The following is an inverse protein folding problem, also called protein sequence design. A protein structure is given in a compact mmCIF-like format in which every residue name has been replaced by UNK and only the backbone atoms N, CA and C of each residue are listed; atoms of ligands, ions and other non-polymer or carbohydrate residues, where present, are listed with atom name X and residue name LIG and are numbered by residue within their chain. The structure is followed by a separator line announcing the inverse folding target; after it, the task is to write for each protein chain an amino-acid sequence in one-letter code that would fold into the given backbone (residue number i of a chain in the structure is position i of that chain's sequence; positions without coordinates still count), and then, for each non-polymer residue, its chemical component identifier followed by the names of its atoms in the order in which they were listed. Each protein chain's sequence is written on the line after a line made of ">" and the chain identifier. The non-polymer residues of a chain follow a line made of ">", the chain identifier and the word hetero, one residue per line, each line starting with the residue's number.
data_IF_448400355156
#
_entry.id   IF_448400355156
#
_cell.length_a   1.000
_cell.length_b   1.000
_cell.length_c   1.000
_cell.angle_alpha   90.00
_cell.angle_beta   90.00
_cell.angle_gamma   90.00
#
_symmetry.space_group_name_H-M   'P 1'
#
loop_
_entity.id
_entity.type
_entity.pdbx_description
1 polymer ?
#
# COMPACT_ATOMS: atom_id res chain seq x y z
N UNK A 1 -12.20 -15.49 -8.19
CA UNK A 1 -10.49 -15.63 -8.28
C UNK A 1 -10.19 -16.61 -9.49
N UNK A 2 -10.90 -17.03 -10.04
CA UNK A 2 -10.28 -18.00 -11.67
C UNK A 2 -9.93 -17.39 -12.75
N UNK A 3 -11.43 -16.49 -12.40
CA UNK A 3 -11.68 -15.19 -13.61
C UNK A 3 -11.54 -13.85 -13.53
N UNK A 4 -10.61 -13.73 -12.19
CA UNK A 4 -10.14 -12.55 -12.18
C UNK A 4 -10.86 -11.29 -12.37
N UNK A 5 -12.48 -11.81 -11.89
CA UNK A 5 -13.64 -10.38 -11.57
C UNK A 5 -13.80 -10.09 -10.48
N UNK A 6 -13.26 -8.76 -9.88
CA UNK A 6 -12.94 -7.68 -8.93
C UNK A 6 -15.26 -7.31 -8.42
N UNK A 7 -15.42 -7.28 -9.56
CA UNK A 7 -17.10 -6.55 -8.76
C UNK A 7 -17.68 -7.36 -7.43
N UNK A 8 -17.31 -8.41 -7.86
CA UNK A 8 -18.29 -9.29 -6.62
C UNK A 8 -17.44 -9.01 -5.24
N UNK A 9 -15.89 -8.50 -5.12
CA UNK A 9 -15.09 -8.25 -3.46
C UNK A 9 -16.00 -7.32 -2.77
N UNK A 10 -16.48 -7.75 -1.62
CA UNK A 10 -17.14 -6.66 -0.34
C UNK A 10 -15.81 -5.48 -0.22
N UNK A 11 -15.82 -4.30 0.11
CA UNK A 11 -15.09 -3.63 0.42
C UNK A 11 -14.23 -3.83 1.58
N UNK A 12 -15.07 -4.89 2.47
CA UNK A 12 -14.49 -4.87 4.08
C UNK A 12 -13.43 -6.07 3.95
N UNK A 13 -13.79 -6.92 2.50
CA UNK A 13 -12.70 -8.13 2.01
C UNK A 13 -11.50 -7.70 1.43
N UNK A 14 -11.69 -6.71 0.66
CA UNK A 14 -10.35 -5.73 0.39
C UNK A 14 -9.40 -4.94 1.11
N UNK A 15 -10.25 -4.57 2.03
CA UNK A 15 -9.53 -3.79 3.09
C UNK A 15 -8.44 -5.02 4.23
N UNK A 16 -9.19 -6.09 4.24
CA UNK A 16 -8.65 -7.60 4.97
C UNK A 16 -7.16 -7.60 4.25
N UNK A 17 -7.51 -7.84 2.86
CA UNK A 17 -6.58 -8.33 2.15
C UNK A 17 -5.28 -7.46 1.74
N UNK A 18 -6.12 -6.23 1.77
CA UNK A 18 -5.17 -4.92 1.80
C UNK A 18 -3.91 -5.01 3.54
N UNK A 19 -4.67 -5.07 4.13
CA UNK A 19 -3.89 -5.16 5.68
C UNK A 19 -3.28 -6.25 5.81
N UNK A 20 -3.21 -7.17 5.52
CA UNK A 20 -2.22 -8.54 5.45
C UNK A 20 -1.40 -8.69 4.44
N UNK A 21 -1.45 -7.40 3.45
CA UNK A 21 0.02 -7.60 1.79
C UNK A 21 -0.68 -8.76 1.21
N UNK A 22 -1.78 -9.06 1.61
CA UNK A 22 -2.40 -10.28 0.35
C UNK A 22 -3.06 -9.59 -0.87
N UNK A 23 -2.95 -7.65 -1.22
CA UNK A 23 -3.90 -7.49 -2.23
C UNK A 23 -3.41 -8.01 -3.25
N UNK A 24 -1.97 -8.77 -3.67
CA UNK A 24 -1.33 -9.37 -4.83
C UNK A 24 -2.25 -11.00 -4.97
N UNK A 25 -2.90 -11.20 -4.04
CA UNK A 25 -3.26 -12.54 -4.00
C UNK A 25 -4.60 -12.34 -4.57
N UNK A 26 -5.52 -11.21 -4.44
CA UNK A 26 -6.39 -10.86 -5.54
C UNK A 26 -6.99 -10.59 -6.46
N UNK A 27 -5.86 -10.40 -6.95
CA UNK A 27 -5.18 -10.56 -8.80
C UNK A 27 -4.74 -11.48 -8.82
N UNK A 28 -5.66 -12.19 -10.59
CA UNK A 28 -5.13 -13.84 -10.52
C UNK A 28 -3.44 -13.64 -10.99
N UNK A 29 -2.41 -14.92 -10.54
CA UNK A 29 -1.12 -14.30 -10.22
C UNK A 29 -0.51 -15.30 -11.34
N UNK A 30 0.48 -14.97 -11.82
CA UNK A 30 1.48 -15.57 -13.03
C UNK A 30 1.59 -17.11 -12.54
N UNK A 31 1.57 -17.44 -11.32
CA UNK A 31 1.56 -18.43 -10.31
C UNK A 31 0.35 -19.96 -11.42
N UNK A 32 -0.79 -19.46 -11.65
CA UNK A 32 -1.88 -19.93 -12.44
C UNK A 32 -1.47 -20.75 -13.36
N UNK A 33 -0.71 -19.74 -14.40
CA UNK A 33 -0.47 -20.00 -15.54
C UNK A 33 1.07 -20.58 -15.49
N UNK A 34 1.86 -20.73 -14.16
CA UNK A 34 3.18 -21.69 -13.88
C UNK A 34 2.47 -23.10 -13.69
N UNK A 35 1.27 -22.85 -12.85
CA UNK A 35 0.70 -24.46 -12.37
C UNK A 35 -0.11 -24.87 -13.65
N UNK A 36 -0.84 -24.24 -14.64
CA UNK A 36 -0.79 -24.84 -15.63
C UNK A 36 -0.07 -25.54 -16.84
N UNK A 37 1.17 -25.05 -17.00
CA UNK A 37 2.33 -25.67 -17.62
C UNK A 37 2.64 -26.68 -16.86
N UNK A 38 3.21 -26.57 -15.67
CA UNK A 38 3.79 -27.56 -14.74
C UNK A 38 2.83 -28.59 -15.36
N UNK A 39 1.41 -28.55 -14.35
CA UNK A 39 0.57 -29.99 -15.09
C UNK A 39 0.85 -30.20 -16.00
N UNK A 40 0.39 -30.26 -17.36
CA UNK A 40 0.53 -30.74 -18.69
C UNK A 40 2.20 -31.23 -19.03
N UNK A 41 3.01 -30.47 -18.84
CA UNK A 41 4.36 -31.29 -18.76
C UNK A 41 4.72 -32.12 -17.94
N UNK A 42 4.31 -32.56 -16.77
CA UNK A 42 4.25 -33.58 -16.17
C UNK A 42 3.49 -34.66 -16.10
N UNK A 43 2.29 -34.15 -16.28
CA UNK A 43 1.29 -35.36 -16.69
C UNK A 43 1.06 -35.70 -17.57
N UNK A 44 1.18 -35.19 -18.78
CA UNK A 44 1.14 -35.88 -19.95
C UNK A 44 2.23 -36.68 -20.47
N UNK A 45 3.04 -37.07 -19.92
CA UNK A 45 4.41 -37.82 -20.61
C UNK A 45 4.56 -38.15 -22.22
N UNK A 46 4.08 -36.71 -22.54
CA UNK A 46 4.30 -36.30 -24.30
C UNK A 46 5.94 -35.91 -24.30
N UNK A 47 6.65 -36.58 -25.33
CA UNK A 47 7.88 -35.56 -26.19
C UNK A 47 7.93 -34.32 -25.62
N UNK A 48 8.83 -33.43 -25.57
CA UNK A 48 9.12 -31.86 -24.65
C UNK A 48 8.77 -31.13 -26.05
N UNK A 49 9.09 -31.20 -27.34
CA UNK A 49 8.24 -30.20 -28.14
C UNK A 49 6.62 -30.44 -28.45
N UNK A 50 5.91 -31.23 -28.38
CA UNK A 50 4.11 -31.12 -28.86
C UNK A 50 4.06 -30.86 -27.31
N UNK A 51 4.16 -30.91 -26.30
CA UNK A 51 3.87 -30.67 -24.99
C UNK A 51 4.57 -28.96 -24.58
N UNK A 52 5.03 -28.57 -25.34
CA UNK A 52 5.58 -27.15 -25.42
C UNK A 52 4.70 -26.43 -26.10
N UNK A 53 3.99 -26.72 -27.17
CA UNK A 53 3.43 -26.31 -28.37
C UNK A 53 1.92 -26.17 -27.99
N UNK A 54 1.46 -27.79 -27.53
CA UNK A 54 -0.03 -27.72 -26.63
C UNK A 54 -0.15 -26.53 -25.61
N UNK A 55 1.09 -26.72 -24.38
CA UNK A 55 0.79 -25.22 -23.01
C UNK A 55 0.68 -24.25 -23.68
N UNK A 56 1.71 -23.67 -24.58
CA UNK A 56 1.73 -22.26 -25.31
C UNK A 56 0.15 -22.21 -25.64
N UNK A 57 -0.37 -22.62 -26.36
CA UNK A 57 -2.25 -23.12 -27.41
C UNK A 57 -3.03 -22.70 -26.38
N UNK A 58 -2.91 -23.42 -25.13
CA UNK A 58 -3.55 -23.66 -23.81
C UNK A 58 -3.37 -22.81 -22.70
N UNK A 59 -2.17 -21.87 -22.67
CA UNK A 59 -1.94 -20.65 -22.30
C UNK A 59 -2.32 -19.57 -22.81
N UNK A 60 -2.33 -19.34 -24.21
CA UNK A 60 -3.34 -18.48 -24.80
C UNK A 60 -4.21 -18.24 -24.62
N UNK A 61 -5.64 -19.79 -24.82
CA UNK A 61 -6.79 -19.49 -24.33
C UNK A 61 -7.03 -19.19 -23.32
N UNK A 62 -6.81 -19.61 -21.86
CA UNK A 62 -6.43 -19.41 -20.81
C UNK A 62 -6.11 -17.71 -21.03
N UNK A 63 -5.42 -17.35 -20.98
CA UNK A 63 -5.01 -15.91 -21.27
C UNK A 63 -6.57 -14.75 -22.05
N UNK A 64 -7.28 -15.18 -22.76
CA UNK A 64 -8.65 -14.79 -23.82
C UNK A 64 -9.64 -15.18 -22.65
N UNK A 65 -9.92 -16.48 -21.75
CA UNK A 65 -10.90 -16.43 -21.30
C UNK A 65 -11.03 -15.89 -19.77
N UNK A 66 -9.63 -15.52 -19.36
CA UNK A 66 -9.55 -14.42 -18.59
C UNK A 66 -9.64 -13.07 -19.09
N UNK A 67 -10.16 -13.01 -20.17
CA UNK A 67 -10.55 -11.18 -20.77
C UNK A 67 -8.75 -10.44 -20.74
N UNK A 68 -7.76 -11.12 -21.07
CA UNK A 68 -6.30 -10.45 -21.22
C UNK A 68 -5.96 -9.38 -19.98
N UNK A 69 -6.21 -9.92 -19.14
CA UNK A 69 -5.80 -9.22 -17.64
C UNK A 69 -4.28 -9.28 -17.54
N UNK A 70 -3.89 -7.71 -17.95
CA UNK A 70 -2.34 -8.06 -17.92
C UNK A 70 -1.56 -8.36 -16.82
N UNK A 71 -1.65 -9.14 -15.40
CA UNK A 71 -0.72 -10.34 -15.30
C UNK A 71 -1.12 -11.52 -15.67
N UNK A 72 -1.60 -11.87 -16.42
CA UNK A 72 -1.99 -12.93 -17.03
C UNK A 72 -1.54 -13.11 -18.40
N UNK A 73 -1.27 -11.87 -19.18
CA UNK A 73 -0.79 -12.10 -20.60
C UNK A 73 1.11 -11.60 -20.11
N UNK A 74 1.24 -11.24 -19.11
CA UNK A 74 2.52 -11.37 -18.74
C UNK A 74 3.33 -12.74 -18.47
N UNK A 75 2.22 -13.13 -17.95
CA UNK A 75 3.01 -14.28 -17.31
C UNK A 75 2.89 -15.65 -18.11
N UNK A 76 2.13 -15.29 -19.30
CA UNK A 76 1.54 -15.93 -20.40
C UNK A 76 2.70 -16.09 -21.48
N UNK A 77 3.54 -14.82 -21.71
CA UNK A 77 4.48 -14.52 -22.22
C UNK A 77 5.52 -14.76 -21.92
N UNK A 78 5.68 -14.86 -21.00
CA UNK A 78 6.83 -15.41 -20.10
C UNK A 78 7.44 -16.69 -20.51
N UNK A 79 5.76 -17.55 -20.01
CA UNK A 79 5.87 -19.31 -19.71
C UNK A 79 6.24 -19.58 -21.18
N UNK A 80 5.47 -18.68 -22.81
CA UNK A 80 5.92 -18.82 -24.29
C UNK A 80 7.26 -18.75 -24.61
N UNK A 81 7.96 -18.10 -24.12
CA UNK A 81 9.06 -17.74 -24.10
C UNK A 81 10.16 -18.59 -23.28
N UNK A 82 10.01 -18.88 -22.36
CA UNK A 82 10.53 -20.58 -21.62
C UNK A 82 9.85 -21.88 -22.58
N UNK A 83 8.74 -21.89 -22.98
CA UNK A 83 8.52 -23.32 -23.40
C UNK A 83 8.90 -23.26 -24.99
N UNK A 84 8.92 -21.72 -26.22
CA UNK A 84 9.91 -22.14 -27.14
C UNK A 84 11.15 -22.26 -27.18
N UNK A 85 11.81 -21.45 -25.96
CA UNK A 85 13.71 -21.62 -25.88
C UNK A 85 13.63 -23.42 -25.62
N UNK A 86 12.97 -23.83 -24.87
CA UNK A 86 12.76 -25.85 -24.57
C UNK A 86 12.29 -26.27 -25.53
N UNK A 87 11.38 -26.24 -26.58
CA UNK A 87 11.28 -26.90 -27.96
C UNK A 87 12.12 -26.57 -28.98
N UNK A 88 12.80 -25.87 -29.01
CA UNK A 88 13.99 -25.41 -29.91
C UNK A 88 15.24 -25.84 -29.38
N UNK A 89 15.12 -26.39 -27.86
CA UNK A 89 16.47 -27.01 -27.27
C UNK A 89 17.56 -25.77 -26.92
N UNK A 90 17.33 -24.44 -26.89
CA UNK A 90 17.99 -23.45 -26.97
C UNK A 90 18.32 -23.58 -25.74
N UNK A 91 19.72 -22.93 -25.31
CA UNK A 91 20.47 -23.10 -23.71
C UNK A 91 20.05 -21.41 -23.64
N UNK A 92 19.48 -21.68 -23.36
CA UNK A 92 18.74 -19.88 -22.85
C UNK A 92 19.02 -19.64 -21.64
N UNK A 93 19.35 -18.39 -20.61
CA UNK A 93 19.80 -17.82 -19.54
C UNK A 93 18.17 -17.63 -18.96
N UNK A 94 17.57 -17.81 -18.01
CA UNK A 94 15.90 -17.31 -17.71
C UNK A 94 16.40 -15.58 -17.28
N UNK A 95 17.33 -15.22 -17.17
CA UNK A 95 17.54 -13.55 -17.11
C UNK A 95 17.64 -13.09 -18.68
N UNK A 96 18.23 -13.28 -19.49
CA UNK A 96 17.85 -13.40 -20.78
C UNK A 96 16.65 -13.78 -21.43
N UNK A 97 16.25 -14.78 -21.13
CA UNK A 97 14.14 -14.62 -21.13
C UNK A 97 13.36 -13.98 -20.07
N UNK A 98 13.76 -13.48 -19.25
CA UNK A 98 12.77 -12.16 -18.32
C UNK A 98 13.35 -11.20 -19.52
N UNK A 99 14.35 -10.62 -19.88
CA UNK A 99 14.36 -9.73 -20.56
C UNK A 99 14.40 -9.31 -21.79
N UNK A 100 14.21 -10.57 -22.47
CA UNK A 100 13.06 -10.92 -23.94
C UNK A 100 11.96 -10.15 -23.54
N UNK A 101 11.25 -10.77 -22.34
CA UNK A 101 9.63 -11.02 -22.02
C UNK A 101 9.38 -9.42 -21.69
N UNK A 102 10.27 -8.16 -20.84
CA UNK A 102 10.16 -6.84 -20.82
C UNK A 102 9.93 -6.28 -22.17
N UNK A 103 11.28 -6.64 -22.98
CA UNK A 103 10.67 -5.98 -24.67
C UNK A 103 10.07 -6.27 -25.78
N UNK A 104 9.18 -7.38 -25.09
CA UNK A 104 8.16 -7.90 -25.88
C UNK A 104 6.95 -7.11 -25.40
N UNK A 105 6.94 -6.71 -23.91
CA UNK A 105 5.77 -5.87 -23.79
C UNK A 105 5.79 -4.58 -23.85
N UNK A 106 7.14 -4.25 -23.85
CA UNK A 106 7.46 -3.18 -24.26
C UNK A 106 6.96 -2.23 -25.85
N UNK A 107 7.67 -3.49 -26.18
CA UNK A 107 7.28 -2.94 -27.80
C UNK A 107 5.51 -3.14 -28.15
N UNK A 108 4.72 -3.95 -27.76
CA UNK A 108 3.36 -4.03 -27.61
C UNK A 108 2.32 -2.89 -26.63
N UNK A 109 3.15 -2.37 -25.93
CA UNK A 109 2.64 -1.34 -25.36
C UNK A 109 3.66 -0.25 -23.90
N UNK A 110 4.40 0.43 -24.80
CA UNK A 110 5.44 1.19 -23.55
C UNK A 110 5.37 1.60 -22.57
N UNK A 111 3.98 2.09 -22.26
CA UNK A 111 3.81 2.61 -21.38
C UNK A 111 3.27 1.71 -20.29
N UNK A 112 3.88 0.42 -20.60
CA UNK A 112 3.66 -0.95 -19.35
C UNK A 112 4.41 -0.55 -18.44
N UNK A 113 6.09 -0.70 -18.67
CA UNK A 113 7.08 -0.27 -17.79
C UNK A 113 6.55 0.61 -16.35
N UNK A 114 5.75 1.84 -16.61
CA UNK A 114 5.47 2.74 -15.93
C UNK A 114 4.07 1.91 -14.63
N UNK A 115 3.63 1.19 -15.21
CA UNK A 115 2.22 0.32 -14.82
C UNK A 115 2.99 -0.20 -13.29
N UNK A 116 2.38 -0.13 -12.15
CA UNK A 116 2.51 -0.67 -10.61
C UNK A 116 2.91 -2.35 -10.78
N UNK A 117 1.69 -3.04 -11.66
CA UNK A 117 1.88 -4.53 -12.06
C UNK A 117 2.85 -5.04 -12.80
N UNK A 118 3.79 -4.12 -13.70
CA UNK A 118 4.74 -4.89 -14.71
C UNK A 118 5.96 -4.90 -13.28
N UNK A 119 5.93 -3.68 -12.61
CA UNK A 119 7.48 -3.10 -11.43
C UNK A 119 7.09 -4.32 -10.55
N UNK A 120 5.96 -4.74 -10.06
CA UNK A 120 5.96 -5.25 -9.14
C UNK A 120 6.46 -6.75 -9.32
N UNK A 121 6.14 -7.57 -10.96
CA UNK A 121 6.15 -8.54 -11.42
C UNK A 121 7.66 -8.98 -11.58
N UNK A 122 8.10 -7.92 -12.66
CA UNK A 122 9.62 -7.95 -12.88
C UNK A 122 10.36 -7.65 -11.75
N UNK A 123 10.63 -7.11 -11.03
CA UNK A 123 11.27 -7.11 -9.59
C UNK A 123 11.35 -8.41 -8.87
N UNK A 124 10.25 -8.53 -8.55
CA UNK A 124 10.14 -10.37 -7.78
C UNK A 124 10.80 -11.35 -8.69
N UNK A 125 10.32 -11.29 -9.96
CA UNK A 125 10.84 -12.27 -10.63
C UNK A 125 12.48 -12.44 -10.37
N UNK A 126 13.08 -10.73 -11.17
CA UNK A 126 14.43 -10.74 -11.10
C UNK A 126 14.99 -10.74 -10.05
N UNK A 127 14.36 -10.70 -8.78
CA UNK A 127 14.73 -10.99 -7.33
C UNK A 127 15.00 -12.66 -7.06
N UNK A 128 13.75 -12.99 -7.11
CA UNK A 128 13.86 -14.62 -7.40
C UNK A 128 14.99 -15.03 -7.87
N UNK A 129 15.74 -15.10 -9.16
CA UNK A 129 16.16 -15.07 -9.73
C UNK A 129 17.87 -15.44 -9.25
N UNK A 130 17.80 -13.92 -8.83
CA UNK A 130 19.47 -13.11 -8.30
C UNK A 130 19.69 -13.65 -6.96
N UNK A 131 18.52 -13.91 -6.25
CA UNK A 131 18.59 -14.09 -4.29
C UNK A 131 18.25 -15.28 -3.16
N UNK A 132 17.73 -15.96 -4.60
CA UNK A 132 17.41 -17.51 -4.27
C UNK A 132 18.68 -18.56 -3.60
N UNK A 133 19.45 -18.69 -4.47
CA UNK A 133 21.16 -19.10 -4.43
C UNK A 133 21.44 -18.43 -3.01
N UNK A 134 21.81 -17.41 -3.12
CA UNK A 134 22.62 -16.57 -2.26
C UNK A 134 22.11 -16.34 -0.53
N UNK A 135 20.77 -16.76 -0.73
CA UNK A 135 19.59 -16.87 0.39
C UNK A 135 19.97 -17.99 0.93
N UNK A 136 19.73 -19.30 0.20
CA UNK A 136 20.22 -20.33 0.44
C UNK A 136 21.65 -20.79 0.95
N UNK A 137 22.88 -20.05 0.58
CA UNK A 137 24.08 -20.09 0.91
C UNK A 137 24.28 -19.53 2.56
N UNK A 138 23.39 -18.82 2.58
CA UNK A 138 23.73 -18.65 4.03
C UNK A 138 23.20 -19.48 5.20
N UNK A 139 22.23 -20.57 5.12
CA UNK A 139 21.92 -21.19 5.46
C UNK A 139 23.05 -22.42 6.02
N UNK A 140 22.39 -23.53 7.36
CA UNK A 140 23.25 -24.29 7.62
C UNK A 140 23.30 -25.24 6.27
N UNK A 141 24.65 -26.12 6.16
CA UNK A 141 24.75 -27.30 5.21
C UNK A 141 23.29 -28.03 5.65
N UNK A 142 23.28 -28.44 6.06
CA UNK A 142 22.18 -29.08 6.99
C UNK A 142 20.66 -29.10 6.03
N UNK A 143 20.66 -27.92 5.42
CA UNK A 143 18.76 -27.07 4.90
C UNK A 143 19.62 -26.96 3.58
N UNK A 144 20.61 -27.30 3.42
CA UNK A 144 20.80 -26.64 1.85
C UNK A 144 20.81 -27.73 0.60
N UNK A 145 19.15 -28.32 0.26
CA UNK A 145 19.26 -28.46 -0.64
C UNK A 145 19.70 -29.25 -1.73
N UNK A 146 20.87 -28.15 -2.32
CA UNK A 146 21.47 -27.92 -3.56
C UNK A 146 22.95 -28.37 -3.63
N UNK A 147 23.23 -28.65 -2.02
CA UNK A 147 25.18 -29.34 -2.20
C UNK A 147 25.17 -30.63 -2.43
N UNK A 148 24.38 -31.13 -3.02
CA UNK A 148 24.61 -32.49 -3.58
C UNK A 148 24.82 -32.77 -4.99
N UNK A 149 25.61 -32.58 -5.92
CA UNK A 149 26.20 -33.39 -7.05
C UNK A 149 27.13 -34.41 -6.38
N UNK A 150 26.57 -35.60 -6.23
CA UNK A 150 26.85 -36.81 -5.49
C UNK A 150 26.68 -37.58 -4.34
N UNK A 151 25.88 -37.60 -3.77
CA UNK A 151 25.43 -38.32 -3.15
C UNK A 151 24.18 -38.55 -2.62
N UNK A 152 23.12 -39.35 -3.01
CA UNK A 152 21.80 -39.71 -3.04
C UNK A 152 21.15 -40.37 -1.62
N UNK A 153 21.80 -39.25 -0.71
CA UNK A 153 21.33 -40.02 1.19
C UNK A 153 20.55 -38.65 1.62
N UNK A 154 19.36 -38.94 1.56
CA UNK A 154 18.59 -37.96 2.49
C UNK A 154 17.73 -36.34 2.18
N UNK A 155 17.14 -36.58 1.48
CA UNK A 155 16.34 -35.11 0.78
C UNK A 155 15.56 -34.95 2.25
N UNK A 156 16.13 -33.75 2.87
CA UNK A 156 15.16 -33.28 3.99
C UNK A 156 13.99 -32.96 3.99
N UNK A 157 13.09 -33.55 4.02
CA UNK A 157 11.86 -32.79 3.95
C UNK A 157 11.32 -31.06 4.04
N UNK A 158 12.35 -31.16 4.99
CA UNK A 158 12.17 -29.78 6.17
C UNK A 158 13.02 -28.14 4.90
N UNK A 159 14.16 -29.39 4.34
CA UNK A 159 14.53 -28.81 3.31
C UNK A 159 13.64 -28.01 1.78
N UNK A 160 13.33 -28.80 1.55
CA UNK A 160 12.21 -29.01 0.17
C UNK A 160 11.09 -28.01 0.37
N UNK A 161 10.36 -28.29 1.82
CA UNK A 161 8.71 -28.28 1.51
C UNK A 161 8.64 -27.05 2.63
N UNK A 162 10.01 -26.29 3.31
CA UNK A 162 9.63 -25.28 3.96
C UNK A 162 10.98 -24.18 3.57
N UNK A 163 12.07 -24.70 3.57
CA UNK A 163 13.15 -23.64 3.31
C UNK A 163 13.30 -22.88 1.93
N UNK A 164 13.21 -23.81 0.80
CA UNK A 164 13.18 -23.40 -0.58
C UNK A 164 12.23 -22.41 -0.53
N UNK A 165 10.48 -22.55 -0.24
CA UNK A 165 9.53 -21.90 -0.95
C UNK A 165 9.84 -20.50 0.16
N UNK A 166 10.28 -20.26 1.73
CA UNK A 166 10.81 -19.40 2.38
C UNK A 166 11.23 -18.27 1.93
N UNK A 167 12.59 -18.94 1.03
CA UNK A 167 13.61 -18.58 0.42
C UNK A 167 13.33 -17.84 -0.83
N UNK A 168 12.21 -18.45 -1.78
CA UNK A 168 11.79 -17.77 -2.35
C UNK A 168 11.09 -16.71 -2.43
N UNK A 169 10.16 -16.54 -1.50
CA UNK A 169 9.07 -15.88 -0.75
C UNK A 169 10.05 -14.55 -0.08
N UNK A 170 11.10 -14.81 0.53
CA UNK A 170 12.27 -13.34 1.32
C UNK A 170 12.87 -12.94 -0.11
N UNK A 171 13.10 -13.92 -1.10
CA UNK A 171 13.66 -12.93 -2.59
C UNK A 171 12.93 -11.89 -2.95
N UNK A 172 11.15 -12.26 -3.32
CA UNK A 172 10.55 -11.82 -3.76
C UNK A 172 9.97 -10.56 -2.81
N UNK A 173 9.94 -10.53 -1.46
CA UNK A 173 9.65 -9.60 -0.91
C UNK A 173 10.56 -8.56 -0.71
N UNK A 174 11.67 -8.70 -0.46
CA UNK A 174 13.28 -7.93 -0.64
C UNK A 174 13.04 -7.39 -1.94
N UNK A 175 12.47 -7.94 -2.60
CA UNK A 175 12.72 -7.33 -4.57
C UNK A 175 11.83 -6.26 -4.47
N UNK A 176 10.51 -6.89 -3.60
CA UNK A 176 9.02 -5.68 -4.27
C UNK A 176 9.09 -4.63 -3.34
N UNK A 177 9.59 -4.64 -1.82
CA UNK A 177 9.68 -4.24 -0.59
C UNK A 177 9.53 -2.39 -1.16
N UNK A 178 10.46 -2.44 -2.05
CA UNK A 178 10.87 -0.25 -2.24
C UNK A 178 9.73 -0.62 -2.86
N UNK A 179 9.15 -0.69 -3.81
CA UNK A 179 7.93 -0.18 -4.37
C UNK A 179 6.68 -0.29 -3.82
N UNK A 180 6.43 -1.28 -3.10
CA UNK A 180 5.27 -1.44 -2.27
C UNK A 180 5.38 -0.46 -1.21
N UNK A 181 6.16 -0.04 -0.52
CA UNK A 181 6.63 0.79 1.10
C UNK A 181 6.06 2.43 0.11
N UNK A 182 6.96 2.74 -1.20
CA UNK A 182 6.92 3.79 -1.62
C UNK A 182 4.95 4.05 -2.65
N UNK A 183 4.46 3.30 -2.93
CA UNK A 183 3.21 3.09 -3.37
C UNK A 183 2.23 2.86 -2.39
N UNK A 184 2.49 1.83 -1.44
CA UNK A 184 1.38 1.60 -0.27
C UNK A 184 1.09 2.03 1.16
N UNK A 185 2.43 2.13 0.97
CA UNK A 185 2.38 2.96 3.11
C UNK A 185 2.61 2.16 3.85
N UNK A 186 2.59 0.62 3.36
CA UNK A 186 2.16 -0.66 4.15
C UNK A 186 3.18 -1.63 4.38
N UNK A 187 3.52 -2.31 5.02
CA UNK A 187 4.84 -3.18 5.04
C UNK A 187 3.86 -4.08 6.16
N UNK A 188 3.65 -5.38 5.74
CA UNK A 188 3.28 -6.42 6.04
C UNK A 188 3.92 -7.41 6.55
N UNK A 189 5.12 -7.42 7.60
CA UNK A 189 6.09 -8.40 7.58
C UNK A 189 5.37 -10.14 7.80
N UNK A 190 4.41 -10.16 8.37
CA UNK A 190 3.65 -11.27 8.58
C UNK A 190 2.86 -11.91 7.15
N UNK A 191 3.19 -11.46 5.79
CA UNK A 191 3.39 -11.93 4.34
C UNK A 191 4.30 -12.83 3.99
N UNK A 192 5.35 -12.86 4.68
CA UNK A 192 6.56 -13.87 4.56
C UNK A 192 5.92 -15.15 5.17
N UNK A 193 5.11 -15.25 6.29
CA UNK A 193 5.02 -16.46 7.06
C UNK A 193 3.57 -17.22 6.22
N UNK A 194 2.83 -15.67 6.18
CA UNK A 194 1.12 -16.44 5.26
C UNK A 194 1.42 -16.43 4.42
N UNK A 195 2.56 -16.11 3.35
CA UNK A 195 2.38 -16.85 1.70
C UNK A 195 2.89 -17.90 1.85
N UNK A 196 4.01 -18.81 3.26
CA UNK A 196 4.33 -20.40 3.03
C UNK A 196 2.69 -21.19 3.28
N UNK A 197 1.57 -20.29 3.70
CA UNK A 197 0.49 -21.42 4.00
C UNK A 197 -0.47 -20.85 2.92
N UNK A 198 -1.14 -19.42 2.42
CA UNK A 198 -1.88 -19.26 1.52
C UNK A 198 -1.23 -19.26 -0.06
N UNK A 199 -0.15 -19.78 -0.22
CA UNK A 199 0.25 -20.08 -1.98
C UNK A 199 -0.12 -20.97 -2.10
N UNK A 200 0.70 -22.18 -1.34
CA UNK A 200 -0.31 -23.67 -1.74
C UNK A 200 -1.75 -23.91 -1.69
N UNK A 201 -2.40 -23.34 -0.68
CA UNK A 201 -4.04 -23.34 -0.48
C UNK A 201 -4.43 -22.72 -1.51
N UNK A 202 -4.11 -21.59 -1.97
CA UNK A 202 -4.29 -20.77 -3.70
C UNK A 202 -4.35 -21.99 -4.61
N UNK A 203 -2.80 -22.21 -4.68
CA UNK A 203 -2.77 -23.18 -5.75
C UNK A 203 -3.81 -24.29 -6.02
N UNK A 204 -4.07 -25.63 -4.83
CA UNK A 204 -5.13 -26.42 -4.68
C UNK A 204 -6.54 -25.82 -4.88
N UNK A 205 -6.69 -24.62 -4.53
CA UNK A 205 -8.10 -23.76 -4.64
C UNK A 205 -7.94 -23.80 -6.66
N UNK A 206 -7.34 -23.15 -7.03
CA UNK A 206 -7.23 -22.70 -8.76
C UNK A 206 -7.09 -24.05 -9.23
N UNK A 207 -6.35 -25.13 -8.55
CA UNK A 207 -6.71 -26.33 -9.79
C UNK A 207 -7.89 -27.41 -9.61
N UNK A 208 -8.25 -27.21 -8.16
CA UNK A 208 -9.40 -27.59 -7.99
C UNK A 208 -10.83 -26.89 -8.56
N UNK A 209 -11.02 -25.82 -8.47
CA UNK A 209 -11.67 -24.65 -9.81
C UNK A 209 -11.55 -24.95 -11.33
N UNK A 210 -10.20 -25.22 -12.11
CA UNK A 210 -9.90 -25.44 -13.03
C UNK A 210 -10.58 -26.69 -13.34
N UNK A 211 -10.45 -27.72 -12.33
CA UNK A 211 -10.53 -28.90 -12.61
C UNK A 211 -12.53 -29.26 -12.39
N UNK A 212 -13.49 -28.66 -11.35
CA UNK A 212 -14.28 -28.36 -11.35
C UNK A 212 -14.84 -27.82 -13.05
N UNK A 213 -14.51 -26.77 -13.57
CA UNK A 213 -14.57 -26.04 -14.81
C UNK A 213 -14.68 -27.33 -15.98
N UNK A 214 -13.92 -28.15 -16.09
CA UNK A 214 -13.82 -29.00 -16.90
C UNK A 214 -14.76 -30.29 -16.73
N UNK A 215 -15.10 -30.32 -15.31
CA UNK A 215 -15.81 -31.77 -15.02
C UNK A 215 -17.36 -31.39 -14.70
N UNK A 216 -17.63 -30.71 -13.85
CA UNK A 216 -18.99 -30.50 -14.24
C UNK A 216 -20.17 -30.16 -14.92
N UNK A 217 -19.56 -30.06 -16.19
CA UNK A 217 -20.56 -29.36 -17.21
C UNK A 217 -21.04 -31.15 -17.99
N UNK A 218 -19.81 -31.82 -17.72
CA UNK A 218 -19.72 -33.58 -18.57
C UNK A 218 -20.59 -34.23 -17.11
N UNK A 219 -20.26 -34.14 -15.48
CA UNK A 219 -20.86 -35.11 -15.03
C UNK A 219 -21.11 -34.14 -13.80
N UNK A 220 -22.25 -33.98 -13.40
CA UNK A 220 -22.36 -33.20 -12.48
C UNK A 220 -22.44 -33.68 -11.00
N UNK A 221 -22.47 -34.44 -10.52
CA UNK A 221 -22.46 -35.35 -9.46
C UNK A 221 -21.37 -35.55 -8.86
N UNK A 222 -19.92 -35.99 -9.70
CA UNK A 222 -19.05 -35.69 -9.75
C UNK A 222 -18.49 -33.82 -9.46
N UNK A 223 -18.90 -32.90 -10.16
CA UNK A 223 -18.67 -31.19 -9.94
C UNK A 223 -19.18 -30.90 -8.39
N UNK A 224 -19.75 -31.98 -7.97
CA UNK A 224 -20.94 -31.47 -6.53
C UNK A 224 -19.73 -32.07 -5.61
N UNK A 225 -19.08 -33.11 -6.13
CA UNK A 225 -17.95 -33.39 -4.85
C UNK A 225 -16.71 -32.76 -4.85
N UNK A 226 -16.21 -32.16 -6.31
CA UNK A 226 -15.15 -31.45 -5.93
C UNK A 226 -15.32 -29.97 -5.76
N UNK A 227 -16.92 -29.68 -5.75
CA UNK A 227 -17.14 -28.08 -5.45
C UNK A 227 -17.20 -28.12 -3.81
N UNK A 228 -17.56 -29.13 -3.40
CA UNK A 228 -17.24 -29.43 -1.96
C UNK A 228 -15.88 -29.21 -1.21
N UNK A 229 -14.92 -29.57 -2.31
CA UNK A 229 -13.68 -29.41 -2.18
C UNK A 229 -13.05 -28.03 -2.29
N UNK A 230 -13.44 -27.25 -3.28
CA UNK A 230 -12.93 -26.24 -3.19
C UNK A 230 -14.11 -25.33 -2.75
N UNK A 231 -15.10 -25.46 -2.07
CA UNK A 231 -15.59 -24.93 -0.49
C UNK A 231 -14.20 -25.31 0.74
N UNK A 232 -13.91 -26.24 0.73
CA UNK A 232 -13.04 -26.60 2.02
C UNK A 232 -12.04 -25.39 1.68
N UNK A 233 -11.42 -25.42 0.13
CA UNK A 233 -9.56 -25.15 0.64
C UNK A 233 -9.98 -23.61 0.66
N UNK A 234 -11.07 -22.77 -0.49
CA UNK A 234 -11.05 -21.27 0.21
C UNK A 234 -11.84 -20.91 1.58
N UNK A 235 -12.23 -21.77 2.21
CA UNK A 235 -12.84 -21.27 3.40
C UNK A 235 -11.60 -21.50 4.37
N UNK A 236 -10.59 -22.58 4.05
CA UNK A 236 -9.46 -22.74 4.74
C UNK A 236 -8.94 -21.53 4.52
N UNK A 237 -8.30 -21.01 3.64
CA UNK A 237 -7.57 -19.71 2.83
C UNK A 237 -8.13 -18.93 3.55
N UNK A 238 -9.74 -18.59 3.38
CA UNK A 238 -10.17 -17.48 4.52
C UNK A 238 -9.63 -17.14 5.46
N UNK A 239 -9.86 -18.29 6.32
CA UNK A 239 -9.75 -18.26 8.14
C UNK A 239 -7.90 -18.31 8.06
N UNK A 240 -7.04 -18.42 6.85
CA UNK A 240 -5.86 -18.43 7.44
C UNK A 240 -5.61 -16.66 7.04
N UNK A 241 -6.22 -16.14 6.00
CA UNK A 241 -6.17 -14.88 5.73
C UNK A 241 -6.66 -14.08 7.33
N UNK A 242 -7.94 -14.11 8.21
CA UNK A 242 -8.52 -13.76 9.30
C UNK A 242 -7.55 -13.99 10.30
N UNK A 243 -6.72 -15.18 10.42
CA UNK A 243 -5.93 -15.44 11.47
C UNK A 243 -4.66 -14.30 11.41
N UNK A 244 -3.90 -14.25 10.37
CA UNK A 244 -3.04 -12.88 10.13
C UNK A 244 -3.66 -11.99 10.31
N UNK A 245 -4.81 -11.11 9.86
CA UNK A 245 -5.43 -10.02 9.64
C UNK A 245 -4.96 -9.43 11.09
N UNK A 246 -5.02 -10.11 12.09
CA UNK A 246 -5.15 -9.75 13.85
C UNK A 246 -4.04 -8.92 14.22
N UNK A 247 -2.81 -8.99 13.22
CA UNK A 247 -1.28 -8.71 12.81
C UNK A 247 -1.50 -7.27 12.20
N UNK A 248 -1.61 -6.20 12.98
CA UNK A 248 -1.29 -4.78 12.20
C UNK A 248 -0.20 -4.77 11.08
N UNK A 249 -0.67 -4.25 10.19
CA UNK A 249 0.81 -4.02 9.31
C UNK A 249 1.40 -2.69 10.00
N UNK A 250 2.60 -2.54 9.16
CA UNK A 250 3.74 -1.07 9.29
C UNK A 250 2.94 -0.04 8.82
N UNK A 251 2.57 0.84 9.20
CA UNK A 251 2.23 1.80 8.23
C UNK A 251 3.42 2.93 8.21
N UNK A 252 4.11 2.78 7.63
CA UNK A 252 4.76 3.81 7.22
C UNK A 252 4.49 5.15 5.92
N UNK A 253 5.47 6.00 6.22
CA UNK A 253 5.57 7.30 5.58
C UNK A 253 5.82 7.22 4.05
N UNK A 254 4.93 8.04 3.53
CA UNK A 254 5.67 7.61 1.83
C UNK A 254 7.14 8.44 2.37
N UNK A 255 8.07 7.91 1.07
CA UNK A 255 9.30 7.91 1.44
C UNK A 255 9.77 8.81 0.36
N UNK A 256 10.61 10.04 0.44
CA UNK A 256 10.55 11.23 -0.66
C UNK A 256 11.22 10.01 -1.83
N UNK A 257 11.12 10.73 -3.26
CA UNK A 257 11.43 9.58 -4.43
C UNK A 257 13.01 9.24 -4.08
N UNK A 258 13.82 10.48 -3.76
CA UNK A 258 15.03 10.37 -3.26
C UNK A 258 15.40 9.02 -2.53
N UNK A 259 14.80 8.91 -1.89
CA UNK A 259 14.71 8.27 -0.83
C UNK A 259 14.44 6.69 -0.95
N UNK A 260 13.47 6.61 -1.97
CA UNK A 260 12.84 5.85 -2.69
C UNK A 260 13.75 4.93 -3.43
N UNK A 261 15.02 5.77 -4.40
CA UNK A 261 15.99 5.35 -5.32
C UNK A 261 17.13 4.97 -4.38
N UNK A 262 16.96 5.82 -3.27
CA UNK A 262 18.61 4.94 -2.43
C UNK A 262 17.79 3.38 -1.77
N UNK A 263 17.11 3.61 -1.40
CA UNK A 263 16.39 1.98 -0.76
C UNK A 263 16.56 1.03 -2.29
N UNK A 264 16.10 1.57 -3.11
CA UNK A 264 16.03 0.92 -4.49
C UNK A 264 17.61 0.22 -4.72
N UNK A 265 17.95 0.99 -4.49
CA UNK A 265 19.99 1.06 -5.13
C UNK A 265 20.51 0.25 -4.34
N UNK A 266 19.92 0.25 -2.36
CA UNK A 266 20.32 -0.34 -1.23
C UNK A 266 20.24 -2.04 -1.36
N UNK A 267 18.90 -2.11 -1.91
CA UNK A 267 18.24 -3.58 -2.29
C UNK A 267 19.47 -4.21 -3.37
N UNK A 268 19.82 -3.42 -4.51
CA UNK A 268 20.31 -4.44 -5.25
C UNK A 268 21.64 -4.29 -4.59
N UNK A 269 22.28 -3.14 -3.90
CA UNK A 269 23.64 -3.34 -3.56
C UNK A 269 24.20 -4.23 -2.28
N UNK A 270 22.94 -4.97 -1.52
CA UNK A 270 22.71 -5.77 -0.76
C UNK A 270 22.64 -6.88 -1.42
N UNK A 271 21.86 -7.30 -2.13
CA UNK A 271 21.95 -8.38 -3.29
C UNK A 271 23.40 -8.64 -3.77
N UNK A 272 23.81 -7.72 -4.55
CA UNK A 272 25.24 -7.91 -4.97
C UNK A 272 26.26 -8.45 -3.49
N UNK A 273 26.40 -7.87 -2.12
CA UNK A 273 26.51 -8.03 -1.17
C UNK A 273 26.58 -9.84 -0.91
N UNK A 274 25.52 -9.94 -1.26
CA UNK A 274 25.71 -11.93 -0.84
C UNK A 274 26.73 -12.48 -1.84
N UNK A 275 26.89 -11.78 -2.82
CA UNK A 275 27.53 -12.76 -4.18
C UNK A 275 29.13 -12.05 -3.73
N UNK A 276 29.38 -10.96 -3.77
CA UNK A 276 30.62 -10.51 -3.41
C UNK A 276 30.80 -9.42 -2.16
N UNK A 277 31.46 -10.50 -1.43
CA UNK A 277 32.08 -10.23 0.04
C UNK A 277 32.65 -8.81 1.11
N UNK A 278 33.55 -7.93 -0.36
CA UNK A 278 34.02 -7.16 -0.60
C UNK A 278 32.60 -6.01 -0.37
N UNK A 279 31.80 -6.05 -0.57
CA UNK A 279 30.50 -4.86 -0.73
C UNK A 279 29.71 -5.07 0.66
N UNK A 280 29.69 -6.22 1.06
CA UNK A 280 28.99 -6.20 2.35
C UNK A 280 29.80 -5.06 3.76
N UNK A 281 30.68 -4.61 3.55
CA UNK A 281 31.39 -3.36 4.37
C UNK A 281 30.22 -2.31 4.10
N UNK A 282 30.40 -1.89 2.53
CA UNK A 282 29.99 -1.09 2.04
C UNK A 282 28.34 -1.14 2.12
N UNK A 283 27.60 -2.00 1.68
CA UNK A 283 25.98 -1.92 2.18
C UNK A 283 25.99 -1.79 3.61
N UNK A 284 26.65 -2.16 4.55
CA UNK A 284 26.92 -2.36 6.24
C UNK A 284 26.99 -0.55 6.67
N UNK A 285 28.10 0.30 5.83
CA UNK A 285 28.18 1.79 5.72
C UNK A 285 27.82 2.30 5.41
N UNK A 286 26.31 2.16 4.14
CA UNK A 286 25.67 2.45 3.55
C UNK A 286 24.26 2.69 4.23
N UNK A 287 24.02 1.79 4.63
CA UNK A 287 22.52 1.23 6.21
C UNK A 287 23.39 1.95 7.28
N UNK A 288 24.49 2.42 7.96
CA UNK A 288 24.48 2.90 8.97
C UNK A 288 24.54 4.33 8.75
N UNK A 289 25.22 4.89 7.45
CA UNK A 289 24.84 6.24 7.42
C UNK A 289 23.52 6.65 6.60
N UNK A 290 22.90 5.88 6.21
CA UNK A 290 21.40 5.95 6.17
C UNK A 290 20.35 6.05 7.40
N UNK A 291 21.01 4.91 8.02
CA UNK A 291 20.46 5.45 9.79
C UNK A 291 20.47 6.59 10.52
N UNK A 292 21.92 6.95 10.17
CA UNK A 292 22.13 7.83 10.74
C UNK A 292 21.82 9.47 10.41
N UNK A 293 21.55 9.09 9.21
CA UNK A 293 20.81 10.43 8.48
C UNK A 293 19.04 10.69 8.36
N UNK A 294 18.97 9.55 8.86
CA UNK A 294 17.00 9.25 8.85
C UNK A 294 17.07 9.56 10.70
N UNK A 295 17.81 9.52 11.54
CA UNK A 295 17.81 9.78 13.08
C UNK A 295 17.84 12.16 12.76
N UNK A 296 18.93 12.23 12.03
CA UNK A 296 19.35 13.83 12.41
C UNK A 296 18.16 14.33 11.04
N UNK A 297 17.58 13.89 10.35
CA UNK A 297 16.61 14.32 9.36
C UNK A 297 15.66 15.04 10.11
N UNK A 298 14.99 15.31 11.26
CA UNK A 298 14.39 15.59 12.17
C UNK A 298 15.05 17.12 12.78
N UNK A 299 16.16 17.14 13.12
CA UNK A 299 17.21 17.89 13.62
C UNK A 299 17.63 19.37 12.53
N UNK A 300 18.04 18.55 11.65
CA UNK A 300 18.26 19.49 10.19
C UNK A 300 17.01 20.00 9.73
N UNK A 301 15.93 19.63 9.77
CA UNK A 301 14.55 20.46 8.67
C UNK A 301 14.52 21.73 9.49
N UNK A 302 14.83 22.85 8.87
CA UNK A 302 14.24 24.62 9.88
C UNK A 302 12.79 24.32 9.56
N UNK A 303 12.56 24.69 10.69
CA UNK A 303 11.36 25.24 11.70
C UNK A 303 10.78 26.38 10.71
N UNK A 304 10.08 25.93 9.64
CA UNK A 304 9.17 26.84 8.77
C UNK A 304 7.82 26.49 8.93
N UNK A 305 6.92 27.43 8.54
CA UNK A 305 5.70 27.55 8.76
C UNK A 305 5.46 26.77 7.12
N UNK A 306 4.82 25.22 7.23
CA UNK A 306 4.47 24.85 5.51
C UNK A 306 2.85 25.06 5.85
N UNK A 307 2.39 25.49 4.53
CA UNK A 307 1.12 25.45 4.50
C UNK A 307 0.73 24.79 3.16
N UNK A 308 -0.51 23.70 3.51
CA UNK A 308 -0.77 22.73 1.61
C UNK A 308 -2.01 22.84 1.85
N UNK A 309 -2.61 23.18 0.29
CA UNK A 309 -3.89 23.42 0.47
C UNK A 309 -4.07 21.84 -0.29
N UNK A 310 -5.41 21.09 0.47
CA UNK A 310 -5.58 20.08 -0.41
C UNK A 310 -6.38 20.05 -1.81
N UNK A 311 -5.89 19.02 -2.79
CA UNK A 311 -7.04 19.63 -3.56
C UNK A 311 -8.41 18.36 -3.56
N UNK A 312 -9.59 19.08 -2.34
CA UNK A 312 -10.44 18.47 -1.68
C UNK A 312 -11.81 18.60 -2.95
N UNK A 313 -11.87 18.93 -4.19
CA UNK A 313 -12.65 19.81 -5.43
C UNK A 313 -13.37 20.83 -5.09
N UNK A 314 -14.93 20.58 -4.15
CA UNK A 314 -15.52 21.64 -3.87
C UNK A 314 -15.06 21.65 -2.11
N UNK A 315 -14.86 23.07 -1.97
CA UNK A 315 -15.11 23.03 -0.32
C UNK A 315 -13.65 23.51 -0.60
N UNK A 316 -13.29 23.85 1.02
CA UNK A 316 -11.97 23.94 1.42
C UNK A 316 -11.28 22.48 2.77
N UNK A 317 -9.93 23.04 2.20
CA UNK A 317 -9.20 21.70 2.62
C UNK A 317 -7.86 21.88 3.04
N UNK A 318 -7.29 22.47 4.06
CA UNK A 318 -5.63 22.76 4.22
C UNK A 318 -5.25 22.41 5.48
N UNK A 319 -3.64 22.44 4.86
CA UNK A 319 -2.86 21.29 6.10
C UNK A 319 -1.88 22.48 6.21
N UNK A 320 -1.20 22.79 7.72
CA UNK A 320 -0.18 23.58 8.20
C UNK A 320 0.47 22.80 8.81
N UNK A 321 1.72 22.71 9.06
CA UNK A 321 2.86 22.46 9.72
C UNK A 321 3.55 23.89 10.74
N UNK A 322 3.26 23.69 11.95
CA UNK A 322 3.46 25.14 12.27
C UNK A 322 5.50 24.98 12.75
N UNK A 323 6.00 25.86 12.98
CA UNK A 323 7.72 26.14 13.21
C UNK A 323 7.96 25.16 14.47
N UNK A 324 6.76 25.45 15.63
CA UNK A 324 7.43 23.98 16.81
C UNK A 324 6.88 22.88 16.25
N UNK A 325 6.28 22.36 15.26
CA UNK A 325 6.59 21.06 14.74
C UNK A 325 4.64 20.78 14.73
N UNK A 326 3.63 21.41 15.38
CA UNK A 326 2.13 21.15 15.33
C UNK A 326 1.40 20.81 14.35
N UNK A 327 0.47 20.49 14.24
CA UNK A 327 0.16 20.19 12.75
C UNK A 327 -1.26 20.70 12.93
N UNK A 328 -1.95 21.15 12.13
CA UNK A 328 -3.02 22.19 11.68
C UNK A 328 -3.94 21.76 10.29
N UNK A 329 -5.63 21.25 10.58
CA UNK A 329 -6.39 21.06 9.49
C UNK A 329 -7.26 21.71 9.54
N UNK A 330 -7.68 22.87 8.59
CA UNK A 330 -8.74 23.96 8.19
C UNK A 330 -9.62 23.33 7.53
N UNK A 331 -11.08 22.98 7.42
CA UNK A 331 -11.54 22.14 6.65
C UNK A 331 -11.51 20.66 6.11
N UNK A 332 -11.85 20.33 5.79
CA UNK A 332 -12.01 18.41 5.00
C UNK A 332 -12.52 18.27 3.64
N UNK A 333 -13.50 19.00 3.10
CA UNK A 333 -13.39 18.82 2.15
C UNK A 333 -15.19 18.57 2.14
N UNK A 334 -16.12 17.85 0.90
CA UNK A 334 -17.18 17.45 0.41
C UNK A 334 -17.21 15.47 1.49
N UNK A 335 -18.61 15.61 2.11
CA UNK A 335 -19.06 14.23 2.14
C UNK A 335 -20.24 13.86 1.48
N UNK A 336 -20.29 12.91 0.91
CA UNK A 336 -21.92 12.74 0.44
C UNK A 336 -21.63 11.29 0.50
N UNK A 337 -22.49 10.54 -0.41
CA UNK A 337 -23.09 8.89 -0.03
C UNK A 337 -22.56 8.28 -1.29
N UNK A 338 -22.00 9.20 -2.11
CA UNK A 338 -20.78 8.28 -2.93
C UNK A 338 -19.44 8.43 -2.59
N UNK A 339 -18.92 9.82 -1.94
CA UNK A 339 -17.45 10.72 -2.22
C UNK A 339 -17.30 11.01 -0.60
N UNK A 340 -16.29 10.94 0.03
CA UNK A 340 -15.99 11.48 1.23
C UNK A 340 -14.22 11.87 0.53
N UNK A 341 -14.14 13.00 0.69
CA UNK A 341 -13.08 13.66 0.65
C UNK A 341 -12.24 13.53 1.40
N UNK A 342 -12.91 12.87 3.21
CA UNK A 342 -11.68 12.55 4.42
C UNK A 342 -10.98 11.26 3.78
N UNK A 343 -11.62 10.36 3.55
CA UNK A 343 -11.27 9.02 2.92
C UNK A 343 -10.62 9.06 1.91
N UNK A 344 -10.75 9.93 0.77
CA UNK A 344 -9.84 9.56 -0.75
C UNK A 344 -8.67 11.14 -0.75
N UNK A 345 -8.52 11.80 0.20
CA UNK A 345 -7.74 12.62 0.13
C UNK A 345 -7.16 12.97 1.36
N UNK A 346 -7.80 13.69 2.65
CA UNK A 346 -7.18 14.15 3.59
C UNK A 346 -6.68 13.00 4.68
N UNK A 347 -7.10 12.00 4.86
CA UNK A 347 -6.52 10.65 5.92
C UNK A 347 -5.32 10.20 4.75
N UNK A 348 -5.61 9.69 3.66
CA UNK A 348 -4.63 9.45 3.09
C UNK A 348 -2.95 9.89 2.78
N UNK A 349 -3.30 11.76 2.38
CA UNK A 349 -2.42 12.48 2.28
C UNK A 349 -1.72 12.82 4.05
N UNK A 350 -2.38 12.65 4.72
CA UNK A 350 -1.90 12.75 6.47
C UNK A 350 -1.11 11.71 6.94
N UNK A 351 -1.39 10.54 6.57
CA UNK A 351 -0.85 9.30 6.62
C UNK A 351 0.52 8.62 5.27
N UNK A 352 0.37 9.59 4.20
CA UNK A 352 1.66 9.65 3.72
C UNK A 352 2.71 10.51 3.92
N UNK A 353 2.22 11.69 4.77
CA UNK A 353 3.14 13.04 5.92
C UNK A 353 3.51 12.08 6.84
N UNK A 354 3.74 10.79 7.60
CA UNK A 354 3.38 9.88 9.03
C UNK A 354 2.88 11.07 9.61
N UNK A 355 1.70 11.29 9.64
CA UNK A 355 1.14 12.33 11.13
C UNK A 355 -0.02 11.42 11.29
N UNK A 356 -0.12 10.72 12.42
CA UNK A 356 -0.83 9.83 12.82
C UNK A 356 -1.37 10.57 13.94
N UNK A 357 -1.45 11.62 14.47
CA UNK A 357 -2.27 12.12 15.43
C UNK A 357 -2.12 13.76 14.39
N UNK A 358 -4.06 14.52 15.04
CA UNK A 358 -3.73 16.29 14.48
C UNK A 358 -3.77 16.88 16.06
N UNK A 359 -2.69 17.66 16.38
CA UNK A 359 -3.09 19.01 17.16
C UNK A 359 -4.32 19.69 17.25
N UNK A 360 -4.85 20.33 16.03
CA UNK A 360 -5.87 21.25 15.56
C UNK A 360 -5.97 20.98 14.91
N UNK A 361 -7.54 21.11 14.90
CA UNK A 361 -8.74 20.55 13.97
C UNK A 361 -9.82 21.91 13.60
N UNK A 362 -9.86 22.76 12.56
CA UNK A 362 -10.37 24.09 12.67
C UNK A 362 -11.74 23.86 11.83
N UNK A 363 -12.84 23.93 11.89
CA UNK A 363 -14.20 24.54 11.14
C UNK A 363 -14.68 25.89 10.61
N UNK A 364 -14.63 26.17 9.17
CA UNK A 364 -14.68 27.21 9.55
C UNK A 364 -16.22 27.86 9.46
N UNK A 365 -16.92 26.80 8.92
CA UNK A 365 -18.25 26.05 9.36
C UNK A 365 -19.19 25.56 8.65
N UNK A 366 -20.26 24.93 9.17
CA UNK A 366 -20.77 23.67 9.43
C UNK A 366 -21.28 23.10 8.48
N UNK A 367 -20.86 23.67 6.82
CA UNK A 367 -21.66 22.91 5.50
C UNK A 367 -20.95 22.17 5.45
N UNK A 368 -21.71 20.76 4.92
CA UNK A 368 -21.04 19.61 4.35
C UNK A 368 -19.90 19.47 3.47
N UNK A 369 -20.01 20.24 3.00
CA UNK A 369 -18.57 20.31 1.55
C UNK A 369 -17.31 21.09 2.45
N UNK A 370 -17.27 21.45 3.85
CA UNK A 370 -16.48 21.77 4.21
C UNK A 370 -15.75 20.82 5.44
N UNK A 371 -17.06 20.65 6.47
CA UNK A 371 -16.57 19.97 7.57
C UNK A 371 -16.54 18.13 7.01
N UNK A 372 -17.36 18.10 6.11
CA UNK A 372 -17.83 16.39 5.51
C UNK A 372 -16.41 16.00 5.58
N UNK A 373 -15.87 15.84 5.10
CA UNK A 373 -14.45 15.09 5.20
C UNK A 373 -13.75 14.89 6.59
N UNK A 374 -13.94 15.84 7.56
CA UNK A 374 -13.39 15.92 8.91
C UNK A 374 -14.11 14.79 10.26
N UNK A 375 -15.27 14.32 9.23
CA UNK A 375 -15.51 13.04 10.31
C UNK A 375 -14.72 11.95 9.65
N UNK A 376 -14.68 11.64 8.27
CA UNK A 376 -13.66 10.62 8.29
C UNK A 376 -12.26 10.53 8.75
N UNK A 377 -12.23 12.14 9.22
CA UNK A 377 -10.59 12.31 9.57
C UNK A 377 -10.42 12.26 10.94
N UNK A 378 -12.09 12.30 11.93
CA UNK A 378 -12.14 12.40 13.29
C UNK A 378 -12.22 10.72 13.42
N UNK A 379 -12.77 9.72 12.14
CA UNK A 379 -12.93 8.98 12.47
C UNK A 379 -12.08 7.69 12.74
N UNK A 380 -10.74 8.37 11.83
CA UNK A 380 -9.55 7.18 11.23
C UNK A 380 -8.18 7.67 12.36
N UNK A 381 -8.24 9.50 12.84
CA UNK A 381 -7.02 9.77 13.15
C UNK A 381 -7.49 10.48 14.41
N UNK A 382 -6.59 10.42 15.32
CA UNK A 382 -6.89 10.95 16.65
C UNK A 382 -6.37 12.76 16.79
N UNK A 383 -7.22 13.22 16.94
CA UNK A 383 -7.36 15.01 17.42
C UNK A 383 -7.40 15.59 18.41
N UNK A 384 -6.14 16.36 19.01
CA UNK A 384 -6.22 16.74 20.27
C UNK A 384 -7.33 18.10 20.85
N UNK A 385 -7.52 19.03 19.90
CA UNK A 385 -7.81 19.94 19.82
C UNK A 385 -9.18 20.35 18.61
N UNK A 386 -10.21 20.65 18.63
CA UNK A 386 -11.07 21.17 17.87
C UNK A 386 -11.85 21.97 17.98
N UNK A 387 -11.62 22.92 17.02
CA UNK A 387 -12.28 24.81 17.10
C UNK A 387 -13.49 24.80 16.37
N UNK A 388 -14.19 25.25 16.20
CA UNK A 388 -15.22 26.57 15.77
C UNK A 388 -16.01 27.17 16.83
N UNK A 389 -16.87 28.09 15.53
CA UNK A 389 -17.56 29.10 16.07
C UNK A 389 -19.13 28.72 16.87
N UNK A 390 -18.87 28.08 17.59
CA UNK A 390 -20.12 27.33 18.26
C UNK A 390 -21.30 27.44 18.08
N UNK A 391 -21.78 27.76 16.67
CA UNK A 391 -23.00 27.56 16.32
C UNK A 391 -23.71 26.06 16.12
N UNK A 392 -24.72 26.32 16.34
CA UNK A 392 -25.74 24.71 16.65
C UNK A 392 -26.25 24.44 15.18
N UNK A 393 -25.96 23.27 14.74
CA UNK A 393 -26.39 22.79 13.13
C UNK A 393 -27.36 21.34 13.42
N UNK A 394 -28.19 21.19 12.69
CA UNK A 394 -29.13 20.51 12.79
C UNK A 394 -28.99 19.06 11.41
N UNK A 395 -27.90 19.53 10.83
CA UNK A 395 -27.32 18.66 9.69
C UNK A 395 -27.03 16.90 10.12
N UNK A 396 -27.53 16.02 9.89
CA UNK A 396 -26.14 14.72 10.12
C UNK A 396 -24.49 15.07 10.55
N UNK A 397 -23.97 14.92 9.88
CA UNK A 397 -22.41 15.96 9.32
C UNK A 397 -21.96 16.34 10.92
N UNK A 398 -22.68 17.48 11.34
CA UNK A 398 -22.15 18.47 12.37
C UNK A 398 -22.71 17.39 13.83
N UNK A 399 -24.15 17.05 13.40
CA UNK A 399 -23.74 16.23 14.92
C UNK A 399 -22.69 14.67 14.91
N UNK A 400 -22.85 14.10 13.86
CA UNK A 400 -21.84 13.03 14.17
C UNK A 400 -20.45 13.51 14.53
N UNK A 401 -19.77 14.94 14.00
CA UNK A 401 -18.94 15.37 14.76
C UNK A 401 -19.10 15.72 16.16
N UNK A 402 -19.64 16.49 16.15
CA UNK A 402 -19.92 16.82 17.76
C UNK A 402 -20.20 15.24 18.66
N UNK A 403 -20.74 14.12 18.18
CA UNK A 403 -20.19 12.48 18.71
C UNK A 403 -18.63 12.33 18.75
N UNK A 404 -18.25 12.31 17.81
CA UNK A 404 -16.89 12.04 17.46
C UNK A 404 -16.04 12.92 18.48
N UNK A 405 -16.01 14.16 18.65
CA UNK A 405 -15.46 14.94 19.52
C UNK A 405 -15.85 14.18 21.05
N UNK A 406 -16.79 14.01 21.88
CA UNK A 406 -17.00 13.22 22.81
C UNK A 406 -16.61 12.06 22.73
N UNK A 407 -16.79 11.10 22.07
CA UNK A 407 -16.40 9.48 21.92
C UNK A 407 -14.76 9.96 22.41
N UNK A 408 -14.03 10.97 21.28
CA UNK A 408 -12.57 10.95 21.94
C UNK A 408 -12.12 11.39 22.76
N UNK A 409 -12.86 11.98 23.04
CA UNK A 409 -11.99 13.15 24.20
C UNK A 409 -11.51 14.11 24.29
N UNK A 410 -11.71 14.62 22.22
CA UNK A 410 -11.26 16.08 21.89
C UNK A 410 -11.53 17.02 22.42
N UNK A 411 -10.44 18.03 22.94
CA UNK A 411 -10.87 19.02 23.61
C UNK A 411 -11.81 20.40 22.42
N UNK A 412 -12.62 20.59 22.78
CA UNK A 412 -13.59 21.44 22.02
C UNK A 412 -13.12 22.75 22.87
N UNK A 413 -13.11 23.65 21.78
CA UNK A 413 -13.25 25.28 21.95
C UNK A 413 -13.71 25.70 20.80
N UNK A 414 -15.14 26.59 21.52
CA UNK A 414 -15.75 27.22 20.91
C UNK A 414 -15.21 29.21 20.62
N UNK A 415 -14.98 29.40 19.70
CA UNK A 415 -14.45 30.67 19.28
C UNK A 415 -15.24 31.94 18.61
N UNK A 416 -15.18 33.27 18.76
CA UNK A 416 -15.37 33.81 18.57
C UNK A 416 -14.33 35.49 17.96
N UNK A 417 -15.56 36.30 16.69
CA UNK A 417 -14.55 37.18 16.25
C UNK A 417 -13.75 37.83 17.61
N UNK A 418 -12.65 38.10 17.31
CA UNK A 418 -11.49 38.79 18.30
C UNK A 418 -10.63 37.78 19.48
N UNK A 419 -11.05 36.87 19.39
CA UNK A 419 -10.28 35.30 20.07
C UNK A 419 -9.27 35.70 19.64
N UNK A 420 -8.42 35.19 20.13
CA UNK A 420 -7.26 34.77 19.48
C UNK A 420 -6.60 33.37 20.19
N UNK A 421 -5.78 32.46 19.57
CA UNK A 421 -5.70 31.01 20.14
C UNK A 421 -4.18 31.55 20.01
N UNK A 422 -3.56 31.61 20.95
CA UNK A 422 -2.10 31.24 21.19
C UNK A 422 -1.60 30.06 21.74
N UNK A 423 -1.50 29.89 20.52
CA UNK A 423 -0.30 28.10 20.38
C UNK A 423 0.78 28.32 19.30
N UNK A 424 1.72 28.22 20.21
CA UNK A 424 3.55 28.20 19.97
C UNK A 424 3.76 28.65 18.40
N UNK A 425 4.15 29.96 18.48
CA UNK A 425 4.66 30.46 16.96
C UNK A 425 3.52 30.99 16.20
N UNK A 426 2.33 30.78 16.44
CA UNK A 426 1.18 31.64 15.28
C UNK A 426 0.08 31.95 16.08
N UNK A 427 -0.80 32.84 16.02
CA UNK A 427 -1.92 33.62 16.33
C UNK A 427 -2.61 33.24 15.38
N UNK A 428 -3.67 32.33 15.79
CA UNK A 428 -5.01 32.52 15.11
C UNK A 428 -6.27 33.61 15.69
N UNK A 429 -6.31 34.64 14.73
CA UNK A 429 -7.48 35.62 14.84
C UNK A 429 -8.82 35.43 14.43
N UNK A 430 -9.56 35.02 14.98
CA UNK A 430 -10.96 34.87 13.73
C UNK A 430 -11.59 36.62 14.11
N UNK A 431 -11.34 37.04 12.76
CA UNK A 431 -11.81 38.14 12.22
C UNK A 431 -13.18 38.70 12.22
N UNK A 432 -13.81 39.95 12.59
CA UNK A 432 -14.92 40.27 12.72
C UNK A 432 -14.59 41.49 11.38
N UNK A 433 -14.85 40.91 10.36
CA UNK A 433 -15.16 41.50 8.74
C UNK A 433 -14.89 43.39 8.93
N UNK A 434 -14.01 43.52 8.46
CA UNK A 434 -13.25 44.35 7.17
C UNK A 434 -12.16 44.81 6.90
N UNK A 435 -11.83 44.16 5.77
CA UNK A 435 -10.18 44.32 5.32
C UNK A 435 -10.40 45.41 4.57
N UNK A 436 -9.64 46.84 5.58
CA UNK A 436 -9.56 48.51 5.08
C UNK A 436 -8.96 48.09 3.84
N UNK A 437 -9.77 47.64 2.40
CA UNK A 437 -9.13 47.62 1.31
C UNK A 437 -9.65 47.60 0.00
N UNK A 438 -10.25 48.15 -0.70
CA UNK A 438 -11.49 47.86 -1.74
C UNK A 438 -13.16 47.92 -1.32
N UNK A 439 -13.87 48.66 -1.80
CA UNK A 439 -15.21 48.36 -1.25
C UNK A 439 -15.41 47.53 -2.67
N UNK A 440 -16.27 45.94 -2.44
CA UNK A 440 -17.08 45.74 -3.24
C UNK A 440 -18.50 46.04 -3.07
N UNK A 441 -19.53 46.55 -3.85
CA UNK A 441 -21.20 46.86 -3.87
C UNK A 441 -21.73 45.30 -3.64
N UNK A 442 -22.71 45.37 -2.63
CA UNK A 442 -23.29 44.16 -2.73
C UNK A 442 -22.54 42.72 -2.69
N UNK A 443 -22.47 42.10 -1.54
CA UNK A 443 -22.81 41.05 -1.17
C UNK A 443 -22.46 40.58 0.56
N UNK A 444 -23.60 40.00 1.11
CA UNK A 444 -23.57 39.33 2.50
C UNK A 444 -22.44 38.38 2.49
N UNK A 445 -21.16 38.64 3.47
CA UNK A 445 -20.15 38.30 3.87
C UNK A 445 -20.17 38.24 5.38
N UNK A 446 -19.68 36.75 5.52
CA UNK A 446 -19.45 35.96 7.02
C UNK A 446 -18.21 36.14 7.11
N UNK A 447 -17.34 35.86 8.74
CA UNK A 447 -16.68 36.27 9.26
C UNK A 447 -15.16 35.30 8.41
N UNK A 448 -13.88 35.90 8.13
CA UNK A 448 -12.99 35.05 7.48
C UNK A 448 -11.59 34.89 8.19
N UNK A 449 -10.98 33.59 8.74
CA UNK A 449 -9.81 33.92 9.52
C UNK A 449 -8.85 34.53 8.63
N UNK A 450 -7.78 34.97 9.18
CA UNK A 450 -6.60 35.10 8.92
C UNK A 450 -5.37 35.19 9.96
N UNK A 451 -3.96 34.74 9.65
CA UNK A 451 -3.12 34.06 10.20
C UNK A 451 -2.12 34.85 9.46
N UNK A 452 -1.42 35.39 11.00
CA UNK A 452 0.13 36.32 10.70
C UNK A 452 0.96 35.50 11.89
N UNK A 453 2.26 35.50 11.67
CA UNK A 453 3.29 35.19 12.62
C UNK A 453 4.18 36.77 12.84
N UNK A 454 3.73 36.58 14.83
CA UNK A 454 4.87 37.52 15.27
C UNK A 454 5.79 36.76 16.10
N UNK A 455 6.98 37.34 16.08
CA UNK A 455 7.98 37.21 17.09
C UNK A 455 7.53 37.07 18.76
N UNK A 456 6.99 36.02 19.44
CA UNK A 456 7.09 36.19 20.75
C UNK A 456 7.82 36.17 21.76
N UNK A 457 8.28 37.40 22.81
CA UNK A 457 8.81 37.06 23.79
C UNK A 457 8.38 35.72 24.56
N UNK A 458 9.26 35.10 25.06
CA UNK A 458 9.08 34.21 25.86
C UNK A 458 8.42 34.46 27.48
N UNK A 459 7.31 34.42 27.34
CA UNK A 459 6.37 34.90 29.07
C UNK A 459 5.26 35.17 28.93
N UNK A 460 4.11 34.83 28.76
CA UNK A 460 3.11 34.70 29.71
C UNK A 460 1.83 33.40 29.00
N UNK A 461 1.71 32.54 29.99
CA UNK A 461 0.17 31.49 29.91
C UNK A 461 -0.41 31.85 31.12
N UNK A 462 -1.11 32.74 31.21
CA UNK A 462 -2.38 32.37 31.28
C UNK A 462 -3.67 33.78 30.51
N UNK A 463 -5.05 32.85 30.52
CA UNK A 463 -5.80 33.30 29.78
C UNK A 463 -6.62 34.90 31.10
N UNK A 464 -6.67 35.79 30.53
CA UNK A 464 -6.99 37.08 30.94
C UNK A 464 -7.95 37.75 30.59
N UNK A 465 -9.21 37.65 31.05
CA UNK A 465 -10.28 38.19 30.40
C UNK A 465 -10.40 39.70 31.06
N UNK A 466 -9.94 41.13 30.46
CA UNK A 466 -10.21 42.01 30.76
C UNK A 466 -11.09 42.66 30.28
N UNK A 467 -12.16 43.05 31.06
CA UNK A 467 -13.46 43.84 30.79
C UNK A 467 -12.69 45.34 31.16
N UNK A 468 -12.39 46.61 30.49
CA UNK A 468 -12.53 47.68 31.01
C UNK A 468 -13.68 48.61 30.51
N UNK A 469 -14.46 48.90 31.53
CA UNK A 469 -15.70 50.00 30.82
C UNK A 469 -14.59 51.48 30.59
N UNK A 470 -15.50 51.89 29.49
CA UNK A 470 -15.18 53.30 29.14
C UNK A 470 -15.72 54.43 29.98
N UNK A 471 -15.32 55.81 30.18
CA UNK A 471 -15.78 56.53 31.29
C UNK A 471 -17.30 57.51 30.15
N UNK A 472 -18.25 57.74 30.95
CA UNK A 472 -18.80 58.42 30.19
C UNK A 472 -19.36 59.72 29.57
#
# INVERSE_FOLDING_TARGET
>A
MLLGDKHAIPTQLATRFRTTGFAHALVISGLHVGLVALFLMTLLRIPDAPACLLTVILLGIYALVTQLQAPVVRASVMATIVLVGRALELRGSVLNSLGLAALVLMIAEPTSVLTLSFQLSFSATLAIISLHAPLLALLPERWNTESSTGSSTGMSIWGTWIVVPAAVSMAAQIGTMPIIVYHFQQLAPISLLANLLVVPLLGVAVAQGLLLGLVAPCWPDLGLVISGGVWLTVTLLMKTVDLFAVVPAWKLAQPDPTVAVGWMGLTVLAGLALYKPVLRGVVVMLLLIGANGWVWQREIKPQSLEVVFLDVGQGDGAFARLPDGKTMIVDGGMRSRRIDMGERVVEPWLRRQGIDEVDVVIASHPHADHIGGLVHLMEEIPVRHFVDAGQSYESWTARRLHELIREQGTRYHAVVAGDSLAGSSCILHEHSSTVQGHRPRDSTTGPSLCAYTTPVDSSCLQATSSMKPMPR
#
